data_IF_922605983598
#
_entry.id   IF_922605983598
#
_cell.length_a   1.000
_cell.length_b   1.000
_cell.length_c   1.000
_cell.angle_alpha   90.00
_cell.angle_beta   90.00
_cell.angle_gamma   90.00
#
_symmetry.space_group_name_H-M   'P 1'
#
loop_
_entity.id
_entity.type
_entity.pdbx_description
1 polymer ?
#
# COMPACT_ATOMS: atom_id res chain seq x y z
N UNK A 1 25.98 64.21 77.47
CA UNK A 1 24.62 63.19 78.36
C UNK A 1 23.66 63.38 76.96
N UNK A 2 22.71 61.99 77.57
CA UNK A 2 22.10 61.58 76.04
C UNK A 2 20.95 62.41 75.52
N UNK A 3 21.08 62.28 74.26
CA UNK A 3 19.57 62.95 73.56
C UNK A 3 18.86 61.83 72.81
N UNK A 4 17.57 61.46 73.44
CA UNK A 4 16.55 60.57 72.58
C UNK A 4 16.68 60.47 71.07
N UNK A 5 16.42 59.52 70.34
CA UNK A 5 15.89 59.21 69.46
C UNK A 5 14.95 57.72 69.33
N UNK A 6 13.49 57.75 69.39
CA UNK A 6 13.02 56.74 69.23
C UNK A 6 11.93 56.77 67.92
N UNK A 7 12.16 55.93 66.86
CA UNK A 7 11.72 56.04 65.75
C UNK A 7 10.48 54.73 65.68
N UNK A 8 9.58 55.03 64.81
CA UNK A 8 8.24 54.36 65.27
C UNK A 8 8.76 53.23 63.84
N UNK A 9 8.60 51.93 63.95
CA UNK A 9 8.28 51.10 62.97
C UNK A 9 7.26 50.42 63.13
N UNK A 10 6.08 50.74 63.18
CA UNK A 10 4.90 49.63 62.91
C UNK A 10 4.03 50.45 62.18
N UNK A 11 3.51 49.18 60.95
CA UNK A 11 2.78 49.73 59.67
C UNK A 11 3.72 49.52 58.30
N UNK A 12 4.41 48.60 58.08
CA UNK A 12 3.80 48.03 56.59
C UNK A 12 4.28 46.52 55.67
N UNK A 13 3.84 45.74 56.80
CA UNK A 13 3.91 44.40 56.41
C UNK A 13 2.38 43.21 56.44
N UNK A 14 1.55 43.90 55.70
CA UNK A 14 0.12 43.42 55.40
C UNK A 14 -0.45 43.37 54.20
N UNK A 15 0.39 44.26 52.99
CA UNK A 15 0.09 44.21 52.00
C UNK A 15 0.31 43.00 51.40
N UNK A 16 1.29 42.29 51.07
CA UNK A 16 2.07 41.24 50.18
C UNK A 16 1.83 39.80 49.74
N UNK A 17 0.69 39.43 50.97
CA UNK A 17 0.49 38.01 50.96
C UNK A 17 -0.73 37.65 50.11
N UNK A 18 -1.56 38.78 49.99
CA UNK A 18 -2.13 38.57 49.11
C UNK A 18 -2.94 38.36 47.59
N UNK A 19 -1.56 38.70 46.62
CA UNK A 19 -1.39 38.91 45.50
C UNK A 19 -0.56 37.65 44.83
N UNK A 20 -0.01 36.50 46.44
CA UNK A 20 0.62 35.39 45.93
C UNK A 20 -0.17 34.42 46.22
N UNK A 21 -1.59 34.88 46.51
CA UNK A 21 -2.79 33.50 46.48
C UNK A 21 -3.68 33.43 45.17
N UNK A 22 -3.55 34.99 44.88
CA UNK A 22 -4.69 34.81 43.82
C UNK A 22 -4.13 34.11 42.23
N UNK A 23 -2.64 34.44 41.94
CA UNK A 23 -2.29 33.77 40.97
C UNK A 23 -1.95 32.07 41.40
N UNK A 24 -2.32 31.35 42.79
CA UNK A 24 -2.34 30.28 42.41
C UNK A 24 -3.73 29.85 42.17
N UNK A 25 -4.78 30.42 42.31
CA UNK A 25 -5.87 30.59 42.41
C UNK A 25 -6.42 30.31 40.95
N UNK A 26 -5.96 31.11 40.30
CA UNK A 26 -6.09 30.87 38.60
C UNK A 26 -5.19 30.40 38.08
N UNK A 27 -4.20 30.00 38.25
CA UNK A 27 -3.76 28.55 37.68
C UNK A 27 -3.97 26.75 37.80
N UNK A 28 -5.02 26.78 39.24
CA UNK A 28 -5.50 25.69 39.21
C UNK A 28 -6.71 25.76 38.66
N UNK A 29 -7.89 27.14 38.40
CA UNK A 29 -9.07 27.09 37.34
C UNK A 29 -8.75 27.15 36.23
N UNK A 30 -7.13 27.82 35.63
CA UNK A 30 -7.38 27.44 34.66
C UNK A 30 -6.89 25.79 34.24
N UNK A 31 -6.34 25.16 35.01
CA UNK A 31 -5.51 23.53 34.53
C UNK A 31 -6.97 23.33 34.59
N UNK A 32 -7.88 23.12 35.75
CA UNK A 32 -9.35 22.43 36.02
C UNK A 32 -10.44 22.15 34.63
N UNK A 33 -10.16 23.72 33.80
CA UNK A 33 -10.97 24.22 33.02
C UNK A 33 -10.16 22.76 31.76
N UNK A 34 -8.83 23.06 31.59
CA UNK A 34 -8.14 22.27 30.33
C UNK A 34 -8.22 21.13 30.98
N UNK A 35 -8.46 20.41 31.84
CA UNK A 35 -9.25 19.16 32.12
C UNK A 35 -10.06 18.68 31.89
N UNK A 36 -11.45 19.13 32.50
CA UNK A 36 -12.69 18.95 31.83
C UNK A 36 -12.73 19.49 30.51
N UNK A 37 -11.81 20.03 29.52
CA UNK A 37 -12.06 20.26 28.38
C UNK A 37 -11.81 19.14 27.84
N UNK A 38 -10.82 19.15 27.85
CA UNK A 38 -9.90 17.39 27.15
C UNK A 38 -10.82 16.21 27.47
N UNK A 39 -11.11 16.19 28.88
CA UNK A 39 -12.49 15.03 29.59
C UNK A 39 -13.35 14.81 29.02
N UNK A 40 -14.27 15.98 28.32
CA UNK A 40 -15.58 16.24 27.52
C UNK A 40 -15.28 15.96 25.70
N UNK A 41 -14.09 16.40 25.63
CA UNK A 41 -13.45 16.04 24.56
C UNK A 41 -13.41 14.46 23.91
N UNK A 42 -12.56 14.04 24.68
CA UNK A 42 -12.80 12.79 25.02
C UNK A 42 -13.77 11.50 25.25
N UNK A 43 -14.76 12.06 26.35
CA UNK A 43 -16.08 11.57 26.31
C UNK A 43 -17.13 11.68 24.96
N UNK A 44 -16.85 12.50 24.41
CA UNK A 44 -17.67 13.03 22.96
C UNK A 44 -17.10 12.32 22.03
N UNK A 45 -16.22 12.09 21.76
CA UNK A 45 -15.22 11.04 20.87
C UNK A 45 -15.61 9.90 20.97
N UNK A 46 -16.09 8.90 22.62
CA UNK A 46 -15.89 7.82 22.68
C UNK A 46 -17.82 7.35 22.53
N UNK A 47 -18.70 8.85 22.85
CA UNK A 47 -19.92 8.24 22.72
C UNK A 47 -20.18 8.17 21.19
N UNK A 48 -20.09 9.35 20.21
CA UNK A 48 -19.93 9.01 18.82
C UNK A 48 -19.35 7.98 18.09
N UNK A 49 -18.40 7.15 18.75
CA UNK A 49 -17.70 6.21 17.98
C UNK A 49 -18.57 4.65 18.01
N UNK A 50 -19.66 4.54 18.70
CA UNK A 50 -20.63 3.70 18.22
C UNK A 50 -22.11 3.88 17.74
N UNK A 51 -22.21 5.52 17.06
CA UNK A 51 -23.42 5.95 16.51
C UNK A 51 -22.56 5.75 15.05
N UNK A 52 -21.45 6.07 14.45
CA UNK A 52 -20.83 6.35 13.32
C UNK A 52 -20.51 4.48 12.93
N UNK A 53 -20.31 3.29 13.79
CA UNK A 53 -19.97 2.55 13.47
C UNK A 53 -20.90 0.96 13.42
N UNK A 54 -22.13 1.74 13.79
CA UNK A 54 -23.63 0.42 13.96
C UNK A 54 -24.21 1.20 12.73
N UNK A 55 -24.03 1.39 11.62
CA UNK A 55 -24.69 1.21 10.72
C UNK A 55 -24.86 0.11 10.05
N UNK A 56 -25.97 -0.51 10.79
CA UNK A 56 -27.08 -1.56 10.64
C UNK A 56 -27.09 -1.55 9.35
N UNK A 57 -27.61 -2.02 8.11
CA UNK A 57 -28.06 -2.61 7.19
C UNK A 57 -30.20 -2.32 6.95
N UNK A 58 -30.39 -1.14 7.65
CA UNK A 58 -31.62 -0.57 7.03
C UNK A 58 -31.78 0.13 5.87
N UNK A 59 -32.04 -0.42 4.88
CA UNK A 59 -32.76 0.33 3.70
C UNK A 59 -33.66 1.54 3.46
N UNK A 60 -33.63 2.63 2.85
CA UNK A 60 -34.89 3.44 2.71
C UNK A 60 -34.78 4.67 3.70
N UNK A 61 -33.46 5.16 3.25
CA UNK A 61 -33.99 6.97 3.73
C UNK A 61 -32.57 7.60 3.45
N UNK A 62 -32.83 8.17 2.06
CA UNK A 62 -32.00 8.79 1.27
C UNK A 62 -31.28 10.18 1.87
N UNK A 63 -30.82 10.26 2.66
CA UNK A 63 -30.24 11.24 3.70
C UNK A 63 -28.54 11.64 2.58
N UNK A 64 -28.96 12.07 1.78
CA UNK A 64 -27.45 12.41 0.90
C UNK A 64 -26.86 13.69 1.81
N UNK A 65 -26.18 12.82 3.13
CA UNK A 65 -24.37 12.79 3.44
C UNK A 65 -23.81 12.99 2.77
N UNK A 66 -22.98 14.28 2.03
CA UNK A 66 -21.74 14.17 0.61
C UNK A 66 -21.09 14.31 2.29
N UNK A 67 -20.73 12.64 2.36
CA UNK A 67 -19.23 12.53 2.71
C UNK A 67 -17.97 13.53 1.85
N UNK A 68 -17.83 14.00 2.17
CA UNK A 68 -16.46 15.43 1.82
C UNK A 68 -15.14 14.67 2.13
N UNK A 69 -15.33 13.53 2.23
CA UNK A 69 -13.66 12.74 2.55
C UNK A 69 -13.28 12.58 1.16
N UNK A 70 -11.76 12.68 0.94
CA UNK A 70 -10.65 12.27 -0.33
C UNK A 70 -10.43 11.14 -0.42
N UNK A 71 -11.01 9.50 -0.13
CA UNK A 71 -10.51 8.34 0.21
C UNK A 71 -9.83 7.83 -0.95
N UNK A 72 -9.11 6.51 -0.60
CA UNK A 72 -8.49 6.14 -1.44
C UNK A 72 -9.26 5.85 -2.78
N UNK A 73 -9.01 5.86 -3.98
CA UNK A 73 -10.47 5.66 -4.90
C UNK A 73 -9.87 4.01 -5.16
N UNK A 74 -8.67 3.16 -5.01
CA UNK A 74 -8.75 1.45 -4.62
C UNK A 74 -8.74 1.70 -3.19
N UNK A 75 -9.15 0.88 -2.33
CA UNK A 75 -8.84 0.83 -0.78
C UNK A 75 -8.23 -0.65 -0.88
N UNK A 76 -7.07 0.02 -0.12
CA UNK A 76 -5.93 -0.88 0.48
C UNK A 76 -6.83 -2.14 0.76
N UNK A 77 -6.10 -3.01 0.78
CA UNK A 77 -6.42 -4.65 1.34
C UNK A 77 -5.68 -4.86 2.35
N UNK A 78 -5.84 -5.55 3.40
CA UNK A 78 -4.46 -6.10 4.10
C UNK A 78 -5.15 -7.39 4.93
N UNK A 79 -3.86 -8.19 5.30
CA UNK A 79 -4.22 -9.73 5.73
C UNK A 79 -3.04 -9.94 6.53
N UNK A 80 -3.33 -11.16 7.59
CA UNK A 80 -2.51 -11.13 9.10
C UNK A 80 -1.58 -12.98 8.49
N UNK A 81 -0.65 -12.76 8.30
CA UNK A 81 0.02 -14.00 7.98
C UNK A 81 0.69 -14.57 9.02
N UNK A 82 1.55 -15.93 9.15
CA UNK A 82 1.83 -16.43 10.43
C UNK A 82 2.87 -17.43 9.80
N UNK A 83 4.50 -17.56 10.22
CA UNK A 83 5.63 -18.04 9.69
C UNK A 83 5.00 -19.39 10.47
N UNK A 84 5.05 -20.16 9.34
CA UNK A 84 4.66 -21.66 10.02
C UNK A 84 5.98 -22.35 10.97
N UNK A 85 6.98 -21.92 10.50
CA UNK A 85 8.22 -22.73 11.29
C UNK A 85 8.63 -21.82 12.53
N UNK A 86 7.80 -20.91 13.15
CA UNK A 86 8.03 -19.84 13.96
C UNK A 86 6.49 -19.65 14.80
N UNK A 87 6.72 -18.36 15.72
CA UNK A 87 5.42 -18.18 16.54
C UNK A 87 5.49 -16.72 15.64
N UNK A 88 6.16 -16.31 14.55
CA UNK A 88 5.84 -14.66 14.42
C UNK A 88 4.83 -15.00 13.31
N UNK A 89 4.11 -13.25 13.27
CA UNK A 89 3.61 -13.21 12.37
C UNK A 89 3.69 -11.68 11.82
N UNK A 90 3.04 -11.32 10.99
CA UNK A 90 2.70 -10.37 10.13
C UNK A 90 1.86 -9.98 9.29
N UNK A 91 1.59 -8.29 8.90
CA UNK A 91 0.56 -8.01 8.19
C UNK A 91 0.82 -7.92 6.80
N UNK A 92 0.51 -8.16 5.87
CA UNK A 92 0.78 -7.64 4.54
C UNK A 92 -0.40 -6.86 4.35
N UNK A 93 -0.37 -5.93 3.77
CA UNK A 93 -1.33 -4.99 2.93
C UNK A 93 -0.90 -4.81 1.51
N UNK A 94 -1.76 -4.25 0.62
CA UNK A 94 -1.70 -3.96 -0.86
C UNK A 94 -2.46 -3.06 -1.37
N UNK A 95 -2.33 -1.84 -2.36
CA UNK A 95 -3.00 -0.92 -2.65
C UNK A 95 -2.86 -0.06 -4.12
N UNK A 96 -3.50 -0.05 -5.07
CA UNK A 96 -3.51 0.64 -6.19
C UNK A 96 -3.71 2.16 -5.84
N UNK A 97 -2.97 3.08 -6.15
CA UNK A 97 -3.57 4.82 -6.06
C UNK A 97 -3.69 4.54 -7.37
N UNK A 98 -4.48 6.10 -7.21
CA UNK A 98 -5.03 6.64 -8.61
C UNK A 98 -4.27 6.61 -9.80
N UNK A 99 -4.88 6.90 -10.85
CA UNK A 99 -4.17 6.99 -12.00
C UNK A 99 -3.15 7.90 -12.48
N UNK A 100 -1.84 8.13 -13.44
CA UNK A 100 -1.43 9.49 -13.46
C UNK A 100 -1.66 10.52 -13.75
N UNK A 101 -2.23 11.09 -13.34
CA UNK A 101 -2.21 12.55 -14.11
C UNK A 101 -3.83 12.91 -14.69
N UNK A 102 -4.74 12.10 -14.37
CA UNK A 102 -5.78 12.06 -14.12
C UNK A 102 -6.51 13.53 -13.63
N UNK A 103 -6.53 14.75 -15.00
CA UNK A 103 -7.05 15.83 -14.10
C UNK A 103 -8.47 15.94 -14.67
N UNK A 104 -9.18 15.51 -13.64
CA UNK A 104 -10.66 15.71 -13.87
C UNK A 104 -11.29 16.82 -14.30
N UNK A 105 -11.85 15.76 -15.78
CA UNK A 105 -12.57 16.60 -16.53
C UNK A 105 -14.02 16.95 -15.52
N UNK A 106 -14.13 18.41 -15.84
CA UNK A 106 -15.05 19.10 -14.75
C UNK A 106 -16.78 18.68 -14.12
N UNK A 107 -17.14 17.36 -14.87
CA UNK A 107 -17.82 16.89 -14.50
C UNK A 107 -18.21 16.11 -13.52
N UNK A 108 -17.52 15.06 -12.78
CA UNK A 108 -17.07 14.10 -12.03
C UNK A 108 -17.27 14.78 -10.25
N UNK A 109 -18.12 14.78 -10.02
CA UNK A 109 -19.48 15.47 -8.89
C UNK A 109 -18.65 15.87 -7.53
N UNK A 110 -19.23 17.06 -7.83
CA UNK A 110 -18.99 17.94 -6.92
C UNK A 110 -17.52 18.59 -6.11
N UNK A 111 -16.72 17.87 -6.30
CA UNK A 111 -15.27 18.35 -5.31
C UNK A 111 -14.02 18.93 -6.71
N UNK A 112 -14.00 20.15 -6.39
CA UNK A 112 -12.93 20.69 -7.07
C UNK A 112 -11.40 20.15 -6.22
N UNK A 113 -10.77 19.09 -7.09
CA UNK A 113 -9.57 18.70 -7.01
C UNK A 113 -8.11 19.79 -6.80
N UNK A 114 -8.37 20.52 -5.62
CA UNK A 114 -7.05 21.01 -6.01
C UNK A 114 -6.06 20.63 -6.69
N UNK A 115 -5.70 21.63 -7.64
CA UNK A 115 -4.31 21.48 -8.66
C UNK A 115 -3.02 20.49 -7.60
N UNK A 116 -2.74 19.76 -7.76
CA UNK A 116 -1.31 19.18 -6.30
C UNK A 116 -0.55 20.31 -6.01
N UNK A 117 -0.04 20.05 -4.92
CA UNK A 117 1.43 21.03 -4.63
C UNK A 117 2.72 20.73 -5.29
N UNK A 118 2.82 19.52 -5.60
CA UNK A 118 4.06 19.00 -6.18
C UNK A 118 3.82 18.77 -7.74
N UNK A 119 4.66 19.30 -7.99
CA UNK A 119 4.66 19.27 -9.58
C UNK A 119 4.76 18.12 -10.49
N UNK A 120 3.75 17.90 -11.70
CA UNK A 120 3.29 16.86 -12.45
C UNK A 120 2.75 15.81 -11.57
N UNK A 121 2.31 15.85 -10.63
CA UNK A 121 1.75 14.62 -10.12
C UNK A 121 -0.10 14.98 -9.82
N UNK A 122 -0.62 14.33 -10.10
CA UNK A 122 -1.75 14.33 -9.50
C UNK A 122 -2.76 14.74 -7.89
N UNK A 123 -3.31 15.00 -7.82
CA UNK A 123 -3.57 15.36 -6.46
C UNK A 123 -4.18 14.24 -5.45
N UNK A 124 -4.86 13.30 -6.29
CA UNK A 124 -5.48 11.88 -5.59
C UNK A 124 -4.23 11.52 -4.91
N UNK A 125 -3.43 11.14 -6.18
CA UNK A 125 -1.93 10.40 -5.65
C UNK A 125 -1.44 11.09 -4.92
N UNK A 126 -1.17 11.73 -4.24
CA UNK A 126 -0.22 12.70 -3.70
C UNK A 126 -1.15 12.38 -2.24
N UNK A 127 -2.59 12.30 -1.77
CA UNK A 127 -3.24 12.31 -1.34
C UNK A 127 -3.37 11.09 -0.29
N UNK A 128 -3.00 9.90 -1.30
CA UNK A 128 -3.15 8.90 -0.81
C UNK A 128 -1.93 8.58 -0.53
N UNK A 129 -0.98 9.29 -0.90
CA UNK A 129 0.36 9.02 -0.24
C UNK A 129 0.79 9.39 1.20
N UNK A 130 -0.14 10.71 1.24
CA UNK A 130 -0.09 11.14 2.46
C UNK A 130 -0.30 10.42 3.69
N UNK A 131 -1.72 9.90 2.84
CA UNK A 131 -2.65 9.01 4.35
C UNK A 131 -2.03 7.70 4.74
N UNK A 132 -1.06 7.36 3.94
CA UNK A 132 -0.62 5.75 4.02
C UNK A 132 -0.32 5.68 5.15
N UNK A 133 0.61 6.32 5.90
CA UNK A 133 0.92 6.02 7.76
C UNK A 133 -0.29 5.66 8.05
N UNK A 134 -1.26 6.91 8.23
CA UNK A 134 -2.73 6.41 9.16
C UNK A 134 -3.62 5.29 9.11
N UNK A 135 -3.19 4.64 7.09
CA UNK A 135 -4.06 3.55 6.72
C UNK A 135 -3.52 2.54 7.09
N UNK A 136 -1.80 2.41 7.53
CA UNK A 136 -0.66 1.60 8.03
C UNK A 136 -0.63 1.23 9.26
N UNK A 137 -1.43 2.16 10.40
CA UNK A 137 -1.86 2.06 11.60
C UNK A 137 -2.85 1.58 11.92
N UNK A 138 -3.82 1.90 10.98
CA UNK A 138 -5.19 1.20 11.31
C UNK A 138 -5.21 -0.20 10.53
N UNK A 139 -4.38 -0.68 10.02
CA UNK A 139 -4.13 -2.32 9.90
C UNK A 139 -3.34 -2.71 10.88
N UNK A 140 -2.51 -1.94 11.45
CA UNK A 140 -1.54 -2.98 12.75
C UNK A 140 -2.20 -2.44 14.13
N UNK A 141 -3.14 -1.67 14.17
CA UNK A 141 -4.49 -1.70 15.43
C UNK A 141 -4.95 -2.98 15.17
N UNK A 142 -5.98 -2.90 14.10
CA UNK A 142 -7.26 -3.98 13.69
C UNK A 142 -6.50 -5.34 14.03
N UNK A 143 -5.24 -5.63 13.31
CA UNK A 143 -4.52 -7.05 13.21
C UNK A 143 -3.66 -7.37 14.72
N UNK A 144 -3.39 -6.40 15.46
CA UNK A 144 -2.81 -6.92 16.70
C UNK A 144 -1.36 -7.14 16.27
N UNK A 145 -0.85 -5.77 15.24
CA UNK A 145 1.01 -6.28 14.80
C UNK A 145 1.34 -5.41 14.79
N UNK A 146 2.51 -5.74 15.14
CA UNK A 146 3.57 -4.51 15.35
C UNK A 146 4.23 -4.60 14.08
N UNK A 147 4.69 -6.08 13.41
CA UNK A 147 4.90 -6.16 11.73
C UNK A 147 4.06 -5.93 10.47
N UNK A 148 4.71 -5.00 10.21
CA UNK A 148 3.65 -4.84 8.69
C UNK A 148 4.34 -4.53 7.70
N UNK A 149 4.20 -5.36 6.34
CA UNK A 149 4.69 -4.79 5.26
C UNK A 149 3.33 -4.18 4.18
N UNK A 150 3.83 -3.51 3.79
CA UNK A 150 2.79 -2.55 2.62
C UNK A 150 2.98 -2.41 1.24
N UNK A 151 2.59 -3.11 -0.12
CA UNK A 151 2.55 -2.35 -1.32
C UNK A 151 1.65 -1.62 -2.10
N UNK A 152 2.31 -0.86 -2.93
CA UNK A 152 1.35 -0.76 -3.71
C UNK A 152 1.98 0.08 -4.97
N UNK A 153 1.60 -0.29 -5.72
CA UNK A 153 1.44 0.95 -7.18
C UNK A 153 0.98 2.03 -6.72
N UNK A 154 2.05 3.13 -6.96
CA UNK A 154 1.39 4.78 -6.24
C UNK A 154 1.49 5.48 -7.56
N UNK A 155 2.00 5.19 -8.44
CA UNK A 155 1.57 6.10 -9.35
C UNK A 155 2.93 7.70 -9.13
N UNK A 156 3.06 7.67 -7.93
CA UNK A 156 4.40 8.56 -7.79
C UNK A 156 5.60 8.72 -8.44
N UNK A 157 5.74 9.87 -9.32
CA UNK A 157 6.47 10.15 -10.33
C UNK A 157 8.03 10.48 -9.49
N UNK A 158 8.96 10.04 -10.26
CA UNK A 158 10.44 10.10 -10.13
C UNK A 158 10.63 11.59 -9.70
N UNK A 159 11.31 12.02 -8.02
CA UNK A 159 11.66 12.61 -7.37
C UNK A 159 10.24 13.56 -6.81
N UNK A 160 9.65 13.13 -6.65
CA UNK A 160 8.35 13.57 -5.93
C UNK A 160 7.80 12.65 -4.62
N UNK A 161 8.78 11.53 -4.54
CA UNK A 161 8.69 10.35 -3.53
C UNK A 161 8.73 10.99 -1.77
N UNK A 162 9.45 11.86 -1.65
CA UNK A 162 9.72 12.45 -0.20
C UNK A 162 8.75 13.28 0.14
N UNK A 163 8.58 13.62 -0.87
CA UNK A 163 6.91 14.62 -0.97
C UNK A 163 5.42 14.05 -0.67
N UNK A 164 5.68 13.36 -1.02
CA UNK A 164 3.91 12.71 -1.63
C UNK A 164 3.79 12.06 -0.31
N UNK A 165 5.26 11.56 0.31
CA UNK A 165 5.44 10.35 1.59
C UNK A 165 5.81 11.15 2.99
N UNK A 166 5.93 12.24 2.71
CA UNK A 166 6.46 13.05 4.08
C UNK A 166 5.68 12.78 5.02
N UNK A 167 4.91 12.38 5.40
CA UNK A 167 4.29 11.98 6.58
C UNK A 167 5.16 10.54 7.26
N UNK A 168 5.43 9.72 6.15
CA UNK A 168 6.47 8.62 6.59
C UNK A 168 7.89 9.13 7.88
N UNK A 169 8.54 10.64 7.30
CA UNK A 169 9.76 11.07 7.89
C UNK A 169 9.31 11.28 9.30
N UNK A 170 8.03 11.14 10.10
CA UNK A 170 7.95 11.07 11.57
C UNK A 170 7.15 9.68 12.41
N UNK A 171 7.59 8.89 11.31
CA UNK A 171 6.39 7.44 11.76
C UNK A 171 7.26 6.73 12.57
N UNK A 172 6.99 5.44 12.45
CA UNK A 172 8.41 4.38 12.62
C UNK A 172 8.25 3.66 11.09
N UNK A 173 7.60 4.10 10.02
CA UNK A 173 7.70 3.08 8.50
C UNK A 173 8.52 3.68 7.99
N UNK A 174 9.48 3.10 7.22
CA UNK A 174 10.26 3.39 6.73
C UNK A 174 10.05 2.29 4.93
N UNK A 175 10.89 3.06 3.89
CA UNK A 175 10.50 3.07 2.34
C UNK A 175 11.73 2.31 2.13
N UNK A 176 11.37 0.87 1.79
CA UNK A 176 12.46 0.14 0.78
C UNK A 176 13.32 0.36 0.05
N UNK A 177 12.22 0.93 -1.20
CA UNK A 177 13.43 1.48 -2.58
C UNK A 177 13.26 3.14 -2.27
N UNK A 178 14.94 3.64 -3.15
CA UNK A 178 14.33 5.02 -3.42
C UNK A 178 14.14 5.31 -4.29
N UNK A 179 13.93 6.46 -4.51
CA UNK A 179 13.03 7.43 -5.67
C UNK A 179 14.80 7.34 -6.77
N UNK A 180 14.91 6.53 -7.47
CA UNK A 180 16.02 6.33 -8.72
C UNK A 180 15.64 5.92 -9.91
N UNK A 181 16.41 5.85 -10.58
CA UNK A 181 16.33 4.80 -11.92
C UNK A 181 16.64 3.83 -11.76
N UNK A 182 17.67 3.48 -10.24
CA UNK A 182 18.02 1.82 -9.88
C UNK A 182 16.28 1.10 -9.52
N UNK A 183 15.91 2.26 -8.40
CA UNK A 183 14.15 1.63 -8.66
C UNK A 183 12.92 1.73 -9.70
N UNK A 184 13.28 2.10 -10.75
CA UNK A 184 12.49 2.33 -11.71
C UNK A 184 11.85 0.52 -11.56
N UNK A 185 10.55 0.95 -11.85
CA UNK A 185 9.71 -0.52 -12.12
C UNK A 185 8.61 -0.43 -13.26
N UNK A 186 7.81 0.97 -13.83
CA UNK A 186 7.65 0.93 -14.79
C UNK A 186 7.76 1.02 -16.03
N UNK A 187 7.51 0.53 -16.78
CA UNK A 187 7.90 0.56 -18.92
C UNK A 187 7.94 1.55 -19.36
N UNK A 188 8.56 2.53 -19.95
CA UNK A 188 8.58 3.52 -21.04
C UNK A 188 7.84 2.99 -22.15
N UNK A 189 7.60 4.40 -22.40
CA UNK A 189 7.07 3.93 -23.72
C UNK A 189 7.95 3.84 -24.75
N UNK A 190 9.56 4.27 -24.58
CA UNK A 190 10.60 4.11 -25.59
C UNK A 190 11.01 2.19 -24.89
N UNK A 191 11.24 1.63 -25.68
CA UNK A 191 11.77 0.58 -25.62
C UNK A 191 13.15 0.44 -25.13
N UNK A 192 13.31 -0.78 -24.44
CA UNK A 192 13.91 -1.21 -23.16
C UNK A 192 14.24 -0.64 -22.46
N UNK A 193 13.51 0.68 -21.74
CA UNK A 193 13.83 1.66 -20.79
C UNK A 193 12.75 1.43 -19.85
N UNK A 194 13.13 2.01 -18.68
CA UNK A 194 12.24 2.13 -17.35
C UNK A 194 11.52 3.27 -17.29
N UNK A 195 10.32 4.23 -16.60
CA UNK A 195 10.04 5.16 -17.06
C UNK A 195 9.74 5.92 -15.34
N UNK A 196 9.25 5.35 -14.22
CA UNK A 196 9.58 5.36 -13.36
C UNK A 196 9.01 4.30 -12.00
N UNK A 197 9.85 4.75 -10.47
CA UNK A 197 9.64 3.92 -9.59
C UNK A 197 8.14 3.74 -9.22
N UNK A 198 7.20 3.57 -10.08
CA UNK A 198 5.93 4.01 -9.09
C UNK A 198 5.49 2.81 -7.84
N UNK A 199 6.06 1.57 -7.94
CA UNK A 199 5.73 0.26 -7.02
C UNK A 199 6.76 0.99 -5.81
N UNK A 200 5.90 1.17 -4.68
CA UNK A 200 6.75 1.28 -3.38
C UNK A 200 6.74 -0.16 -2.32
N UNK A 201 7.62 -0.10 -1.57
CA UNK A 201 7.35 -1.37 -0.26
C UNK A 201 7.77 -0.12 0.70
N UNK A 202 6.68 -0.56 1.62
CA UNK A 202 6.92 0.11 2.95
C UNK A 202 6.90 -0.98 3.93
N UNK A 203 7.76 -0.88 5.18
CA UNK A 203 7.39 -1.58 5.94
C UNK A 203 7.92 -0.89 7.55
N UNK A 204 7.09 -1.95 8.46
CA UNK A 204 7.67 -1.42 9.79
C UNK A 204 7.74 -2.72 10.80
N UNK A 205 8.86 -3.35 10.93
CA UNK A 205 9.32 -4.62 12.04
C UNK A 205 9.56 -3.98 13.65
N UNK A 206 9.23 -4.87 14.68
CA UNK A 206 9.77 -5.33 15.62
C UNK A 206 11.22 -5.47 15.52
N UNK A 207 12.13 -5.22 15.60
CA UNK A 207 13.80 -5.82 15.34
C UNK A 207 14.03 -7.10 15.89
N UNK A 208 13.01 -7.39 17.01
CA UNK A 208 14.01 -8.58 17.66
C UNK A 208 12.67 -10.03 17.17
N UNK A 209 11.81 -9.34 16.15
CA UNK A 209 10.72 -10.08 15.81
C UNK A 209 11.61 -10.77 13.95
N UNK A 210 11.00 -9.36 13.46
CA UNK A 210 11.62 -9.78 11.90
C UNK A 210 12.34 -8.27 11.58
N UNK A 211 13.26 -8.38 10.41
CA UNK A 211 14.35 -7.34 9.61
C UNK A 211 14.37 -8.08 7.89
N UNK A 212 14.45 -6.94 7.72
CA UNK A 212 14.87 -6.79 6.07
C UNK A 212 16.23 -7.69 6.06
N UNK A 213 16.51 -8.65 5.34
CA UNK A 213 18.21 -9.25 4.80
C UNK A 213 18.70 -8.65 3.47
N UNK A 214 17.99 -8.77 2.64
CA UNK A 214 18.13 -8.30 1.14
C UNK A 214 17.14 -7.49 0.71
N UNK A 215 17.10 -6.51 0.01
CA UNK A 215 16.04 -5.64 -0.82
C UNK A 215 16.65 -6.55 -2.23
N UNK A 216 15.99 -7.36 -2.40
CA UNK A 216 15.71 -8.41 -3.64
C UNK A 216 15.64 -7.70 -5.20
N UNK A 217 15.67 -6.28 -5.24
CA UNK A 217 15.75 -5.19 -6.53
C UNK A 217 16.92 -6.31 -7.43
N UNK A 218 18.25 -6.48 -7.31
CA UNK A 218 19.17 -7.35 -7.95
C UNK A 218 18.75 -8.46 -8.69
N UNK A 219 17.74 -9.42 -7.95
CA UNK A 219 17.29 -10.88 -7.82
C UNK A 219 16.17 -10.50 -8.23
N UNK A 220 15.52 -9.76 -8.74
CA UNK A 220 14.31 -9.31 -9.30
C UNK A 220 14.47 -8.65 -10.96
N UNK A 221 15.34 -8.06 -10.95
CA UNK A 221 16.38 -7.27 -12.44
C UNK A 221 16.82 -8.26 -13.22
N UNK A 222 17.47 -9.25 -12.18
CA UNK A 222 18.20 -10.75 -12.81
C UNK A 222 17.22 -11.33 -13.72
N UNK A 223 15.69 -11.49 -12.99
CA UNK A 223 14.67 -12.21 -13.85
C UNK A 223 13.74 -10.94 -14.86
N UNK A 224 14.01 -10.03 -14.97
CA UNK A 224 13.49 -9.28 -15.83
C UNK A 224 14.71 -8.06 -16.07
N UNK A 225 15.24 -8.12 -17.23
CA UNK A 225 16.48 -6.96 -17.48
C UNK A 225 15.84 -6.17 -19.31
N UNK A 226 15.76 -5.51 -18.28
CA UNK A 226 15.57 -4.40 -20.14
C UNK A 226 16.98 -4.53 -20.34
N UNK A 227 17.32 -4.77 -21.43
CA UNK A 227 18.71 -5.13 -21.63
C UNK A 227 19.16 -3.87 -22.15
N UNK A 228 20.57 -3.94 -20.80
CA UNK A 228 20.82 -2.02 -21.29
C UNK A 228 22.39 -2.34 -21.81
N UNK A 229 22.79 -3.45 -22.00
CA UNK A 229 24.39 -3.56 -22.50
C UNK A 229 24.36 -4.37 -24.14
N UNK A 230 23.42 -5.09 -24.25
CA UNK A 230 23.21 -5.61 -25.56
C UNK A 230 22.10 -5.10 -26.80
N UNK A 231 22.03 -4.50 -27.91
CA UNK A 231 21.22 -3.94 -28.82
C UNK A 231 20.19 -4.80 -28.78
N UNK A 232 19.89 -5.58 -28.55
CA UNK A 232 18.42 -6.48 -28.77
C UNK A 232 17.71 -6.63 -27.76
N UNK A 233 16.71 -5.91 -27.79
CA UNK A 233 15.29 -5.97 -26.94
C UNK A 233 15.37 -6.46 -25.55
N UNK A 234 13.91 -6.36 -24.85
CA UNK A 234 14.05 -6.17 -24.04
C UNK A 234 14.02 -7.84 -23.52
N UNK A 235 14.35 -7.96 -22.35
CA UNK A 235 14.94 -9.73 -21.53
C UNK A 235 13.88 -9.46 -20.25
N UNK A 236 12.85 -9.63 -20.16
CA UNK A 236 12.58 -11.20 -19.02
C UNK A 236 13.32 -12.27 -19.66
N UNK A 237 14.47 -12.55 -18.58
CA UNK A 237 15.15 -13.86 -18.76
C UNK A 237 13.82 -15.01 -18.72
N UNK A 238 13.53 -14.81 -19.69
CA UNK A 238 12.40 -16.13 -20.21
C UNK A 238 12.84 -17.56 -21.00
N UNK A 239 14.09 -17.31 -20.73
CA UNK A 239 14.74 -18.61 -20.97
C UNK A 239 14.52 -19.65 -20.31
N UNK A 240 13.43 -19.77 -19.44
CA UNK A 240 12.99 -20.61 -18.46
C UNK A 240 11.55 -21.03 -18.83
N UNK A 241 10.91 -20.35 -19.57
CA UNK A 241 9.31 -19.97 -20.10
C UNK A 241 8.91 -20.96 -20.83
N UNK A 242 9.67 -21.42 -21.77
CA UNK A 242 9.43 -22.87 -22.89
C UNK A 242 9.28 -24.11 -21.87
N UNK A 243 8.75 -25.37 -22.05
CA UNK A 243 8.94 -26.34 -21.75
C UNK A 243 10.32 -26.97 -22.70
N UNK A 244 11.48 -27.12 -21.76
CA UNK A 244 12.47 -27.64 -22.46
C UNK A 244 12.27 -29.38 -23.21
N UNK A 245 12.20 -29.35 -24.72
CA UNK A 245 12.77 -30.26 -25.21
C UNK A 245 13.51 -30.59 -25.95
N UNK A 246 14.08 -29.05 -26.23
CA UNK A 246 15.52 -29.13 -27.19
C UNK A 246 16.47 -27.43 -26.63
N UNK A 247 15.98 -26.93 -25.78
CA UNK A 247 17.21 -25.67 -26.25
C UNK A 247 18.34 -25.40 -25.11
N UNK A 248 19.44 -26.41 -25.23
CA UNK A 248 20.28 -25.98 -24.63
C UNK A 248 20.90 -24.71 -24.54
N UNK A 249 21.12 -23.85 -23.49
CA UNK A 249 22.06 -22.69 -23.31
C UNK A 249 22.30 -21.55 -23.79
N UNK A 250 21.39 -20.63 -23.43
CA UNK A 250 21.26 -19.39 -24.40
C UNK A 250 21.73 -18.91 -25.70
N UNK A 251 20.96 -19.92 -26.52
CA UNK A 251 20.95 -20.10 -28.01
C UNK A 251 19.66 -19.89 -28.45
N UNK A 252 18.64 -20.50 -28.17
CA UNK A 252 17.25 -20.58 -27.82
C UNK A 252 16.26 -19.26 -28.43
N UNK A 253 16.34 -18.60 -27.19
CA UNK A 253 15.44 -17.22 -27.23
C UNK A 253 16.20 -16.32 -28.31
N UNK A 254 17.61 -16.31 -29.03
CA UNK A 254 18.11 -15.35 -29.74
C UNK A 254 17.31 -15.99 -31.14
N UNK A 255 17.60 -17.33 -31.64
CA UNK A 255 16.96 -18.04 -32.73
C UNK A 255 15.42 -17.49 -32.84
N UNK A 256 14.67 -17.40 -31.71
CA UNK A 256 13.35 -16.91 -31.74
C UNK A 256 13.06 -15.95 -32.42
N UNK A 257 13.36 -14.60 -31.41
CA UNK A 257 13.60 -13.22 -31.69
C UNK A 257 14.15 -12.79 -33.22
N UNK A 258 15.09 -13.90 -33.40
CA UNK A 258 16.27 -13.75 -34.73
C UNK A 258 15.60 -13.90 -35.86
N UNK A 259 14.43 -15.23 -35.80
CA UNK A 259 13.33 -15.87 -36.75
C UNK A 259 12.43 -14.92 -37.10
N UNK A 260 11.25 -14.80 -35.89
CA UNK A 260 10.43 -14.35 -35.70
C UNK A 260 10.38 -12.88 -35.80
N UNK A 261 11.17 -12.09 -35.15
CA UNK A 261 11.20 -10.44 -34.66
C UNK A 261 12.27 -9.46 -35.00
N UNK A 262 13.20 -9.74 -35.79
CA UNK A 262 14.62 -9.40 -36.34
C UNK A 262 14.39 -8.22 -36.75
N UNK A 263 13.35 -7.68 -36.98
CA UNK A 263 12.77 -6.10 -37.77
C UNK A 263 12.02 -5.38 -36.44
N UNK A 264 11.54 -5.98 -35.69
CA UNK A 264 10.47 -5.09 -34.88
C UNK A 264 11.04 -5.44 -33.28
N UNK A 265 11.99 -4.79 -32.61
CA UNK A 265 12.00 -5.15 -31.57
C UNK A 265 10.66 -3.91 -30.82
N UNK A 266 10.10 -2.65 -30.85
CA UNK A 266 8.84 -2.43 -30.38
C UNK A 266 7.53 -3.77 -30.57
N UNK A 267 7.62 -4.72 -31.52
CA UNK A 267 6.34 -5.56 -31.34
C UNK A 267 6.68 -6.36 -29.99
N UNK A 268 7.91 -6.73 -29.44
CA UNK A 268 8.23 -7.84 -28.64
C UNK A 268 8.17 -6.73 -27.19
N UNK A 269 8.99 -5.86 -27.45
CA UNK A 269 8.20 -4.61 -25.88
C UNK A 269 6.75 -4.36 -25.54
N UNK A 270 6.02 -4.13 -26.60
CA UNK A 270 4.79 -3.81 -26.04
C UNK A 270 4.27 -5.37 -26.10
N UNK A 271 4.49 -6.43 -26.90
CA UNK A 271 4.11 -7.79 -26.49
C UNK A 271 4.42 -7.51 -24.80
N UNK A 272 5.26 -7.51 -24.22
CA UNK A 272 5.48 -7.68 -23.00
C UNK A 272 4.71 -6.71 -21.73
N UNK A 273 5.21 -5.59 -21.97
CA UNK A 273 4.17 -4.34 -21.71
C UNK A 273 3.15 -4.46 -22.03
N UNK A 274 1.69 -5.47 -22.67
CA UNK A 274 0.46 -5.48 -22.84
C UNK A 274 -0.35 -6.58 -22.67
N UNK A 275 0.80 -7.97 -22.57
CA UNK A 275 0.76 -9.07 -21.88
C UNK A 275 1.06 -9.58 -21.01
N UNK A 276 1.58 -9.03 -20.51
CA UNK A 276 2.39 -9.78 -19.02
C UNK A 276 2.00 -8.15 -17.86
N UNK A 277 2.54 -7.36 -18.32
CA UNK A 277 2.29 -6.11 -16.85
C UNK A 277 3.41 -5.42 -17.55
N UNK A 278 3.24 -3.81 -17.74
CA UNK A 278 3.94 -2.30 -17.65
C UNK A 278 4.34 -2.46 -15.88
N UNK A 279 4.56 -3.24 -15.54
CA UNK A 279 5.61 -3.05 -14.24
C UNK A 279 6.33 -4.56 -14.01
N UNK A 280 7.09 -4.63 -13.53
CA UNK A 280 7.95 -5.46 -12.44
C UNK A 280 7.35 -5.94 -11.19
N UNK A 281 7.38 -7.40 -10.92
CA UNK A 281 6.72 -7.37 -9.55
C UNK A 281 8.35 -7.18 -8.67
N UNK A 282 8.14 -6.43 -7.45
CA UNK A 282 9.17 -6.02 -6.62
C UNK A 282 8.94 -6.88 -5.09
N UNK A 283 9.85 -6.97 -4.81
CA UNK A 283 9.86 -8.19 -3.49
C UNK A 283 10.92 -7.75 -2.78
N UNK A 284 11.18 -8.23 -1.17
CA UNK A 284 12.55 -8.16 -0.49
C UNK A 284 12.17 -9.86 0.66
N UNK A 285 13.38 -9.97 0.56
CA UNK A 285 13.74 -11.04 1.84
C UNK A 285 13.37 -10.89 3.61
N UNK A 286 12.24 -11.17 4.57
CA UNK A 286 12.25 -11.08 5.29
C UNK A 286 12.95 -12.05 6.40
N UNK A 287 13.82 -11.72 7.35
CA UNK A 287 14.49 -12.76 7.77
C UNK A 287 13.92 -12.62 9.54
N UNK A 288 14.37 -14.01 9.75
CA UNK A 288 13.93 -14.26 11.17
C UNK A 288 14.48 -15.17 12.07
N UNK A 289 14.13 -15.73 12.89
CA UNK A 289 14.70 -16.71 13.73
C UNK A 289 13.63 -17.56 14.15
N UNK A 290 13.80 -18.92 14.19
CA UNK A 290 12.45 -20.05 13.19
C UNK A 290 12.72 -20.83 15.20
N UNK A 291 11.79 -21.71 15.20
CA UNK A 291 11.90 -22.53 16.23
C UNK A 291 12.75 -23.18 17.23
N UNK A 292 13.90 -23.27 16.09
CA UNK A 292 15.44 -23.75 16.47
C UNK A 292 16.15 -22.96 16.41
N UNK A 293 15.95 -21.92 17.20
CA UNK A 293 16.52 -20.33 16.84
C UNK A 293 18.19 -19.93 15.63
N UNK A 294 17.60 -21.09 14.90
CA UNK A 294 18.41 -21.01 13.60
C UNK A 294 17.94 -19.41 12.52
N UNK A 295 18.85 -18.85 11.90
CA UNK A 295 18.13 -17.73 10.71
C UNK A 295 17.72 -18.61 9.61
N UNK A 296 16.63 -17.78 8.97
CA UNK A 296 16.01 -18.41 7.90
C UNK A 296 15.11 -17.07 7.38
N UNK A 297 14.77 -17.32 5.92
CA UNK A 297 14.66 -16.27 5.60
C UNK A 297 13.15 -16.61 4.64
N UNK A 298 12.00 -15.71 4.35
CA UNK A 298 10.82 -15.71 3.17
C UNK A 298 11.10 -14.43 2.44
N UNK A 299 10.39 -14.78 1.33
CA UNK A 299 10.39 -13.66 -0.22
C UNK A 299 9.22 -13.50 0.05
N UNK A 300 8.94 -11.83 0.46
CA UNK A 300 7.92 -11.20 0.55
C UNK A 300 7.59 -10.10 -0.83
N UNK A 301 6.76 -9.78 -1.18
CA UNK A 301 6.63 -8.61 -2.13
C UNK A 301 5.49 -8.63 -2.98
N UNK A 302 5.06 -7.63 -3.83
CA UNK A 302 3.99 -7.47 -4.92
C UNK A 302 4.02 -7.21 -5.90
N UNK A 303 2.78 -7.03 -6.72
CA UNK A 303 2.96 -6.90 -8.44
C UNK A 303 1.65 -6.12 -8.98
N UNK A 304 1.56 -4.83 -9.80
CA UNK A 304 0.65 -4.41 -10.38
C UNK A 304 0.74 -5.64 -11.64
N UNK A 305 -0.24 -6.44 -11.87
CA UNK A 305 -0.55 -7.41 -12.86
C UNK A 305 -1.21 -6.74 -13.85
N UNK A 306 -1.37 -5.58 -14.29
CA UNK A 306 -2.32 -4.70 -15.59
C UNK A 306 -3.88 -5.61 -15.75
N UNK A 307 -4.58 -4.79 -14.93
CA UNK A 307 -5.88 -5.42 -15.44
C UNK A 307 -6.45 -7.15 -15.49
N UNK A 308 -5.21 -7.96 -14.26
CA UNK A 308 -5.32 -8.98 -14.87
C UNK A 308 -6.98 -10.07 -14.51
N UNK A 309 -7.65 -10.50 -15.49
CA UNK A 309 -8.41 -10.90 -16.08
C UNK A 309 -8.10 -12.76 -15.94
N UNK A 310 -8.06 -13.80 -14.93
CA UNK A 310 -8.12 -14.88 -14.55
C UNK A 310 -9.62 -15.59 -15.58
N UNK A 311 -8.62 -16.95 -16.22
CA UNK A 311 -9.65 -17.42 -16.91
C UNK A 311 -10.29 -18.35 -16.28
N UNK A 312 -11.31 -18.21 -16.35
CA UNK A 312 -12.34 -19.27 -15.95
C UNK A 312 -12.77 -20.83 -15.98
N UNK A 313 -11.42 -21.40 -16.65
CA UNK A 313 -11.20 -22.40 -16.96
C UNK A 313 -9.60 -23.41 -16.61
N UNK A 314 -9.41 -24.88 -16.84
CA UNK A 314 -8.48 -24.77 -16.97
C UNK A 314 -7.73 -24.52 -18.08
N UNK A 315 -6.41 -24.49 -17.83
CA UNK A 315 -5.47 -24.06 -18.84
C UNK A 315 -4.91 -25.21 -19.76
N UNK A 316 -5.45 -25.60 -20.87
CA UNK A 316 -5.41 -26.79 -21.74
C UNK A 316 -3.69 -27.25 -21.55
N UNK A 317 -3.26 -28.18 -20.93
CA UNK A 317 -2.17 -29.01 -20.95
C UNK A 317 -1.12 -28.47 -22.23
N UNK A 318 -1.80 -28.64 -23.59
CA UNK A 318 -1.29 -28.46 -24.73
C UNK A 318 -1.35 -26.91 -25.50
N UNK A 319 -1.40 -26.25 -24.90
CA UNK A 319 -1.67 -24.85 -25.38
C UNK A 319 -0.76 -23.95 -25.48
N UNK A 320 -0.05 -23.86 -26.98
CA UNK A 320 1.13 -23.48 -27.57
C UNK A 320 0.99 -21.87 -27.42
N UNK A 321 1.77 -21.52 -26.40
CA UNK A 321 2.29 -20.01 -26.05
C UNK A 321 2.79 -19.77 -26.84
N UNK A 322 3.37 -20.48 -28.27
CA UNK A 322 4.52 -19.76 -29.01
C UNK A 322 3.88 -18.85 -29.85
N UNK A 323 2.60 -19.42 -29.98
CA UNK A 323 1.93 -18.22 -31.46
C UNK A 323 0.78 -16.93 -30.80
N UNK A 324 1.67 -16.23 -29.93
CA UNK A 324 0.40 -15.56 -29.60
C UNK A 324 -0.47 -14.20 -30.65
N UNK A 325 -0.08 -14.63 -32.04
CA UNK A 325 -0.78 -13.44 -32.67
C UNK A 325 -2.59 -13.77 -32.67
N UNK A 326 -2.42 -15.09 -32.08
CA UNK A 326 -4.11 -14.71 -31.93
C UNK A 326 -4.59 -13.15 -31.31
N UNK A 327 -5.55 -12.52 -31.96
CA UNK A 327 -6.61 -11.79 -31.69
C UNK A 327 -7.72 -11.79 -30.71
N UNK A 328 -7.44 -13.61 -30.35
CA UNK A 328 -8.81 -13.81 -29.71
C UNK A 328 -7.91 -13.28 -27.73
N UNK A 329 -9.12 -13.13 -27.70
CA UNK A 329 -8.86 -12.20 -26.19
C UNK A 329 -8.93 -13.53 -25.01
N UNK A 330 -9.44 -14.31 -25.70
CA UNK A 330 -8.88 -15.16 -24.87
C UNK A 330 -7.62 -15.88 -24.61
N UNK A 331 -7.07 -16.58 -25.52
CA UNK A 331 -5.55 -16.63 -25.90
C UNK A 331 -4.89 -15.56 -25.01
N UNK A 332 -4.82 -14.31 -25.45
CA UNK A 332 -4.58 -13.26 -24.42
C UNK A 332 -4.36 -13.55 -22.87
N UNK A 333 -5.68 -13.57 -22.76
CA UNK A 333 -5.48 -13.90 -21.11
C UNK A 333 -4.47 -15.13 -20.23
N UNK A 334 -4.69 -15.85 -20.88
CA UNK A 334 -4.36 -17.78 -20.70
C UNK A 334 -2.80 -17.37 -21.05
N UNK A 335 -2.26 -16.75 -21.89
CA UNK A 335 -0.57 -16.03 -22.26
C UNK A 335 -0.49 -15.57 -21.09
N UNK A 336 -1.14 -14.43 -20.59
CA UNK A 336 -0.96 -13.66 -19.38
C UNK A 336 -0.79 -14.43 -18.37
N UNK A 337 -2.01 -15.30 -17.80
CA UNK A 337 -1.96 -16.03 -16.47
C UNK A 337 -0.66 -16.84 -16.81
N UNK A 338 -0.43 -17.54 -17.68
CA UNK A 338 1.18 -18.20 -18.02
C UNK A 338 2.08 -17.56 -17.39
N UNK A 339 2.58 -16.82 -17.78
CA UNK A 339 3.29 -15.50 -17.85
C UNK A 339 3.43 -15.16 -16.41
N UNK A 340 2.54 -14.90 -15.89
CA UNK A 340 2.23 -14.24 -14.18
C UNK A 340 2.82 -15.26 -13.50
N UNK A 341 2.07 -16.59 -13.80
CA UNK A 341 2.70 -17.81 -13.21
C UNK A 341 4.29 -18.36 -12.94
N UNK A 342 5.01 -18.42 -14.32
CA UNK A 342 6.49 -18.81 -14.43
C UNK A 342 7.04 -17.32 -13.90
N UNK A 343 6.88 -16.47 -13.73
CA UNK A 343 7.70 -15.02 -12.96
C UNK A 343 7.40 -15.15 -11.62
N UNK A 344 6.15 -15.48 -11.25
CA UNK A 344 6.52 -15.91 -9.30
C UNK A 344 7.04 -17.11 -9.10
N UNK A 345 7.20 -18.41 -9.79
CA UNK A 345 7.56 -19.36 -9.53
C UNK A 345 9.30 -19.31 -9.59
N UNK A 346 9.25 -18.50 -10.49
CA UNK A 346 11.41 -18.07 -11.15
C UNK A 346 11.50 -17.04 -9.92
N UNK A 347 10.81 -16.17 -9.31
CA UNK A 347 11.17 -15.19 -8.36
C UNK A 347 11.58 -15.56 -6.97
N UNK A 348 10.65 -16.62 -6.97
CA UNK A 348 10.51 -18.09 -5.35
C UNK A 348 10.19 -17.09 -4.25
N UNK A 349 9.09 -16.45 -4.99
CA UNK A 349 7.72 -15.61 -4.05
C UNK A 349 7.37 -16.70 -2.99
N UNK A 350 7.37 -16.53 -1.36
CA UNK A 350 6.88 -17.42 -0.67
C UNK A 350 5.69 -16.43 -0.44
N UNK A 351 5.31 -15.53 -0.43
CA UNK A 351 4.01 -14.46 -0.70
C UNK A 351 4.09 -13.41 -1.25
N UNK A 352 3.35 -13.29 -2.45
CA UNK A 352 3.21 -12.23 -3.32
C UNK A 352 1.81 -11.71 -3.48
N UNK A 353 1.80 -10.27 -3.08
CA UNK A 353 0.27 -9.53 -3.46
C UNK A 353 -0.08 -9.27 -4.61
N UNK A 354 -1.27 -9.31 -5.19
CA UNK A 354 -1.62 -9.27 -6.80
C UNK A 354 -2.39 -8.10 -7.01
N UNK A 355 -2.19 -7.05 -7.47
CA UNK A 355 -3.08 -5.92 -7.34
C UNK A 355 -3.49 -5.51 -9.25
N UNK A 356 -4.58 -4.56 -9.35
CA UNK A 356 -5.51 -4.48 -11.08
C UNK A 356 -5.76 -6.47 -11.04
N UNK A 357 -6.93 -7.10 -10.23
CA UNK A 357 -7.44 -8.15 -10.25
C UNK A 357 -8.99 -8.04 -10.08
N UNK A 358 -8.93 -7.70 -11.88
CA UNK A 358 -10.56 -7.86 -12.36
C UNK A 358 -11.98 -8.02 -11.24
N UNK A 359 -12.58 -7.44 -11.11
CA UNK A 359 -13.43 -7.54 -10.22
C UNK A 359 -14.31 -8.77 -10.63
N UNK A 360 -14.40 -9.03 -11.58
CA UNK A 360 -15.08 -10.47 -11.81
C UNK A 360 -14.23 -11.64 -11.21
N UNK A 361 -13.57 -11.74 -10.99
CA UNK A 361 -12.53 -12.85 -10.57
C UNK A 361 -13.34 -13.44 -9.11
N UNK A 362 -13.61 -14.36 -9.44
CA UNK A 362 -14.26 -15.82 -8.86
C UNK A 362 -12.85 -16.39 -8.06
N UNK A 363 -13.47 -17.49 -6.84
CA UNK A 363 -12.18 -18.45 -6.17
C UNK A 363 -11.89 -19.48 -7.47
N UNK A 364 -12.83 -19.94 -8.44
CA UNK A 364 -12.62 -20.76 -9.05
C UNK A 364 -11.78 -20.61 -9.84
N UNK A 365 -12.11 -19.46 -10.78
CA UNK A 365 -10.86 -19.11 -11.49
C UNK A 365 -9.31 -18.51 -11.21
N UNK A 366 -9.25 -18.20 -9.65
CA UNK A 366 -7.99 -18.20 -8.74
C UNK A 366 -7.06 -20.02 -8.66
N UNK A 367 -8.29 -20.41 -8.54
CA UNK A 367 -8.01 -22.20 -8.64
C UNK A 367 -7.75 -22.64 -9.61
N UNK A 368 -7.75 -22.64 -10.75
CA UNK A 368 -7.22 -22.46 -11.95
C UNK A 368 -6.14 -22.16 -12.05
N UNK A 369 -5.58 -20.96 -11.99
CA UNK A 369 -4.30 -20.55 -12.31
C UNK A 369 -3.49 -20.93 -11.04
N UNK A 370 -4.00 -20.98 -9.32
CA UNK A 370 -3.25 -21.93 -8.46
C UNK A 370 -2.51 -23.10 -9.26
N UNK A 371 -3.87 -24.36 -9.70
CA UNK A 371 -3.23 -25.42 -10.02
C UNK A 371 -2.44 -24.76 -11.10
N UNK A 372 -2.41 -24.56 -12.09
CA UNK A 372 -1.06 -24.13 -12.98
C UNK A 372 0.34 -23.81 -12.58
N UNK A 373 0.00 -23.01 -11.66
CA UNK A 373 1.67 -21.82 -10.47
C UNK A 373 2.20 -23.35 -9.98
N UNK A 374 1.38 -24.38 -9.03
CA UNK A 374 1.53 -25.05 -8.78
C UNK A 374 2.30 -26.26 -9.57
N UNK A 375 1.73 -26.70 -10.35
CA UNK A 375 2.08 -27.31 -11.56
C UNK A 375 3.30 -27.19 -12.51
N UNK A 376 3.78 -25.49 -12.15
CA UNK A 376 5.11 -25.10 -12.72
C UNK A 376 6.15 -24.64 -12.26
N UNK A 377 5.94 -24.49 -10.74
CA UNK A 377 6.91 -24.43 -9.61
C UNK A 377 7.55 -25.21 -9.63
N UNK A 378 9.16 -25.43 -9.89
CA UNK A 378 10.00 -26.33 -9.52
C UNK A 378 10.94 -25.95 -8.57
N UNK A 379 10.59 -25.06 -7.50
CA UNK A 379 10.82 -25.06 -5.74
C UNK A 379 10.01 -25.90 -4.87
N UNK A 380 9.40 -26.89 -5.21
CA UNK A 380 8.27 -27.89 -4.41
C UNK A 380 7.85 -26.76 -3.62
N UNK A 381 7.21 -25.54 -3.82
CA UNK A 381 6.37 -24.45 -3.20
C UNK A 381 5.29 -25.25 -3.53
N UNK A 382 4.16 -24.89 -2.26
CA UNK A 382 2.69 -25.24 -2.51
C UNK A 382 1.73 -23.99 -2.18
N UNK A 383 1.39 -23.06 -3.42
CA UNK A 383 0.41 -22.12 -3.36
C UNK A 383 -0.66 -22.36 -2.82
N UNK A 384 -1.42 -21.41 -1.78
CA UNK A 384 -2.85 -20.92 -1.81
C UNK A 384 -2.83 -19.76 -2.22
N UNK A 385 -3.90 -19.62 -1.90
CA UNK A 385 -4.07 -17.81 -2.14
C UNK A 385 -5.24 -17.64 -1.49
N UNK A 386 -5.42 -16.08 -1.30
CA UNK A 386 -6.56 -15.38 -0.67
C UNK A 386 -7.15 -14.35 -1.73
N UNK A 387 -8.42 -14.55 -2.21
CA UNK A 387 -8.97 -13.20 -2.98
C UNK A 387 -9.34 -11.90 -2.16
N UNK A 388 -9.46 -11.16 -2.15
CA UNK A 388 -10.45 -10.15 -1.99
C UNK A 388 -12.06 -10.15 -2.42
N UNK A 389 -12.92 -9.58 -1.51
CA UNK A 389 -14.14 -9.48 -1.96
C UNK A 389 -14.19 -8.45 -2.98
N UNK A 390 -15.26 -8.10 -3.61
CA UNK A 390 -15.39 -7.00 -4.54
C UNK A 390 -15.48 -5.71 -4.01
N UNK A 391 -15.11 -5.33 -3.13
CA UNK A 391 -15.47 -3.87 -2.31
C UNK A 391 -15.35 -2.70 -2.92
N UNK A 392 -16.27 -2.16 -3.09
CA UNK A 392 -15.92 -0.81 -3.76
C UNK A 392 -15.25 0.02 -2.62
N UNK A 393 -14.74 1.28 -2.88
CA UNK A 393 -14.45 2.06 -2.40
C UNK A 393 -15.41 3.46 -2.19
N UNK A 394 -15.75 4.36 -1.11
CA UNK A 394 -16.77 5.31 -1.24
C UNK A 394 -16.79 6.59 -2.85
N UNK A 395 -15.53 6.68 -3.37
CA UNK A 395 -15.93 7.54 -4.14
C UNK A 395 -15.09 6.53 -5.74
N UNK A 396 -15.81 6.00 -6.11
CA UNK A 396 -15.00 5.28 -7.62
C UNK A 396 -16.10 4.89 -8.60
N UNK A 397 -15.65 5.05 -10.07
CA UNK A 397 -16.22 4.46 -11.19
C UNK A 397 -16.49 2.92 -11.26
N UNK A 398 -17.17 2.02 -11.45
CA UNK A 398 -17.20 0.66 -11.74
C UNK A 398 -16.08 0.10 -12.64
N UNK A 399 -15.48 1.17 -13.00
CA UNK A 399 -14.20 0.52 -13.81
C UNK A 399 -12.56 0.31 -13.13
N UNK A 400 -12.82 1.12 -12.18
CA UNK A 400 -11.98 1.36 -11.17
C UNK A 400 -11.99 0.50 -9.87
N UNK A 401 -12.92 -0.85 -10.00
CA UNK A 401 -13.49 -1.42 -9.03
C UNK A 401 -12.65 -2.83 -9.26
N UNK A 402 -11.28 -2.97 -8.49
CA UNK A 402 -10.15 -4.07 -8.37
C UNK A 402 -10.53 -4.34 -7.24
N UNK A 403 -9.71 -6.36 -7.95
CA UNK A 403 -9.81 -7.58 -6.26
C UNK A 403 -7.93 -7.17 -5.93
N UNK A 404 -7.98 -7.53 -5.38
CA UNK A 404 -6.53 -8.13 -4.50
C UNK A 404 -6.05 -10.04 -4.34
N UNK A 405 -4.97 -10.06 -5.13
CA UNK A 405 -4.85 -11.68 -4.55
C UNK A 405 -3.47 -11.89 -4.02
N UNK A 406 -3.90 -12.41 -2.68
CA UNK A 406 -2.10 -12.91 -1.79
C UNK A 406 -2.15 -14.42 -2.64
N UNK A 407 -1.19 -14.65 -3.11
CA UNK A 407 -0.32 -15.69 -3.47
C UNK A 407 1.00 -16.36 -2.45
N UNK A 408 0.30 -17.14 -1.16
CA UNK A 408 1.17 -18.20 -0.16
C UNK A 408 1.41 -19.26 -0.38
N UNK A 409 3.12 -19.51 0.00
CA UNK A 409 3.74 -20.72 -0.15
C UNK A 409 2.83 -21.80 1.27
N UNK A 410 2.23 -22.06 1.70
CA UNK A 410 1.59 -22.73 2.47
C UNK A 410 2.68 -23.66 3.56
N UNK A 411 3.53 -24.05 2.61
CA UNK A 411 4.61 -24.60 3.63
C UNK A 411 5.55 -23.60 4.45
N UNK A 412 5.70 -22.51 4.38
CA UNK A 412 6.53 -21.87 4.84
C UNK A 412 5.68 -20.45 5.71
N UNK A 413 4.23 -20.12 4.67
CA UNK A 413 3.28 -19.32 5.70
C UNK A 413 1.69 -19.59 5.40
N UNK A 414 1.52 -19.32 6.50
CA UNK A 414 -0.18 -19.47 6.75
C UNK A 414 -1.11 -18.20 7.25
N UNK A 415 -2.10 -18.24 6.64
CA UNK A 415 -2.60 -17.25 6.61
C UNK A 415 -3.70 -17.18 7.75
N UNK A 416 -3.51 -16.12 9.09
CA UNK A 416 -4.63 -16.29 9.81
C UNK A 416 -5.90 -15.93 10.28
N UNK A 417 -6.66 -17.22 10.06
CA UNK A 417 -7.73 -17.12 10.18
C UNK A 417 -9.02 -16.71 11.31
N UNK A 418 -7.71 -16.98 12.73
CA UNK A 418 -8.58 -15.69 13.70
C UNK A 418 -8.72 -14.67 13.24
N UNK A 419 -8.68 -14.25 12.56
CA UNK A 419 -8.99 -12.65 12.07
C UNK A 419 -8.95 -12.43 10.41
N UNK A 420 -10.44 -11.65 10.08
CA UNK A 420 -10.75 -11.71 8.74
C UNK A 420 -9.98 -10.42 7.98
N UNK A 421 -9.37 -11.28 6.92
CA UNK A 421 -9.20 -9.86 6.07
C UNK A 421 -9.85 -8.43 6.14
N UNK A 422 -9.09 -7.32 5.25
CA UNK A 422 -9.68 -6.20 5.52
C UNK A 422 -9.35 -5.23 4.77
N UNK A 423 -10.40 -4.34 3.65
CA UNK A 423 -10.28 -2.92 2.95
C UNK A 423 -10.48 -2.40 4.01
N UNK A 424 -9.49 -0.87 3.95
CA UNK A 424 -9.18 0.22 4.78
C UNK A 424 -9.45 1.48 3.69
N UNK A 425 -10.71 1.85 3.52
CA UNK A 425 -11.41 3.01 2.62
C UNK A 425 -9.99 4.25 3.00
N UNK A 426 -9.82 4.36 4.28
CA UNK A 426 -10.07 5.57 5.61
C UNK A 426 -9.81 6.65 5.20
N UNK A 427 -11.05 7.53 5.14
CA UNK A 427 -10.30 8.76 6.37
C UNK A 427 -10.74 8.07 7.43
N UNK A 428 -9.69 7.94 8.53
CA UNK A 428 -10.89 8.52 9.78
C UNK A 428 -11.44 9.73 10.18
N UNK A 429 -12.55 9.88 9.80
CA UNK A 429 -13.89 11.09 10.28
C UNK A 429 -13.82 11.17 11.42
N UNK A 430 -13.18 10.82 12.55
CA UNK A 430 -12.55 10.92 13.61
C UNK A 430 -11.26 11.46 14.08
N UNK A 431 -10.54 11.73 13.26
CA UNK A 431 -9.41 12.78 13.96
C UNK A 431 -9.26 14.04 12.96
N UNK A 432 -10.00 14.03 11.47
CA UNK A 432 -10.16 15.52 11.18
C UNK A 432 -11.29 16.24 11.97
N UNK A 433 -12.18 15.55 11.90
CA UNK A 433 -13.67 16.51 12.18
C UNK A 433 -13.51 16.41 14.17
N UNK A 434 -12.69 16.25 14.58
CA UNK A 434 -12.59 16.16 16.30
C UNK A 434 -11.60 17.48 16.09
N UNK A 435 -10.69 17.17 15.62
CA UNK A 435 -9.50 18.67 15.70
C UNK A 435 -9.79 19.79 15.01
N UNK A 436 -10.60 19.94 14.00
CA UNK A 436 -11.59 20.85 13.02
C UNK A 436 -12.59 21.27 14.10
N UNK A 437 -13.61 20.59 14.91
CA UNK A 437 -14.38 20.83 16.03
C UNK A 437 -14.13 21.59 17.28
N UNK A 438 -12.71 20.92 17.03
CA UNK A 438 -12.05 21.60 18.65
C UNK A 438 -11.61 23.08 18.51
N UNK A 439 -10.53 23.41 17.02
CA UNK A 439 -10.58 24.77 16.49
C UNK A 439 -10.93 25.51 16.85
N UNK A 440 -12.40 25.29 15.55
CA UNK A 440 -13.82 26.16 15.16
C UNK A 440 -14.27 26.45 16.91
N UNK A 441 -14.58 25.13 17.64
CA UNK A 441 -14.79 25.64 19.01
C UNK A 441 -14.07 26.65 20.12
N UNK A 442 -13.14 26.67 19.59
CA UNK A 442 -11.82 27.73 20.35
C UNK A 442 -11.98 29.03 19.56
N UNK A 443 -12.48 29.19 18.86
CA UNK A 443 -12.56 30.48 17.83
C UNK A 443 -13.68 30.97 17.91
N UNK A 444 -14.84 30.04 18.51
CA UNK A 444 -16.32 30.61 18.60
C UNK A 444 -16.60 31.39 20.08
N UNK A 445 -15.46 30.61 20.98
CA UNK A 445 -15.22 31.63 22.07
C UNK A 445 -14.30 32.84 22.30
N UNK A 446 -13.39 32.96 21.19
CA UNK A 446 -12.35 34.34 21.52
C UNK A 446 -13.22 35.34 20.88
N UNK A 447 -14.00 35.12 19.73
CA UNK A 447 -15.26 36.27 18.83
C UNK A 447 -16.71 36.81 20.04
N UNK A 448 -16.86 35.50 20.77
CA UNK A 448 -17.95 36.24 22.20
C UNK A 448 -16.91 36.85 23.30
N UNK A 449 -16.26 37.30 23.31
CA UNK A 449 -15.53 37.70 24.72
C UNK A 449 -14.87 39.13 24.64
N UNK A 450 -15.54 39.94 23.27
CA UNK A 450 -14.90 40.60 22.65
C UNK A 450 -15.71 42.08 23.21
N UNK A 451 -16.43 41.55 23.88
CA UNK A 451 -17.98 42.67 24.61
C UNK A 451 -17.79 42.54 26.05
N UNK A 452 -16.94 42.75 26.75
CA UNK A 452 -17.19 43.24 28.18
C UNK A 452 -16.13 44.15 28.58
#
# INVERSE_FOLDING_TARGET
MAKHRRKNYSKQRRKSHSRKSNKYIYALSVSLVALAVVGYGVYYIIQNKEQIFSGSSNSNNNQNQSLTGYGYVRSPYGAKFKIVDSNKSFVMASSHFDSPGASTSANSLNEVETKSSISNQGSQEVKEASNTVSVLDEFKTYFSSENIIFFADTNIRKGNQDKAFSTLSNSSYSMLFKDNDTYSTSLSSTVNTFANSYDKLIYSFNSNDLSISNGTYDDIKSVIKPNYESKTGFAINTYLTLPSTNFTDGQGWVDYSDKYYSSNSDAVYNYVKYLISDHIPVGTDISYKNNSSSDSTIRVGGWNTLNFNLYNKEIPSDFDVSNPTSTNTETKRIVHEINVAKIISKAKYDLIGLIEINKNTTQESVNYFLNYLNSVDTNNNSYKALLSENTPAIKQDSGQIEQVIYLYNSKKIELDNSISPKFYNSYSASTLNAFDIFINSLNINYLNNKEI
#
